data_IF_260813108958
#
_entry.id   IF_260813108958
#
_cell.length_a   1.000
_cell.length_b   1.000
_cell.length_c   1.000
_cell.angle_alpha   90.00
_cell.angle_beta   90.00
_cell.angle_gamma   90.00
#
_symmetry.space_group_name_H-M   'P 1'
#
loop_
_entity.id
_entity.type
_entity.pdbx_description
1 polymer ?
#
# COMPACT_ATOMS: atom_id res chain seq x y z
N UNK A 1 23.09 38.92 -2.46
CA UNK A 1 22.25 38.22 -2.76
C UNK A 1 21.45 37.20 -1.54
N UNK A 2 20.34 37.61 -2.40
CA UNK A 2 19.08 36.48 -1.50
C UNK A 2 19.00 35.09 -2.17
N UNK A 3 19.35 34.07 -1.52
CA UNK A 3 18.89 33.21 -1.34
C UNK A 3 17.64 32.81 -1.92
N UNK A 4 17.11 32.79 -3.03
CA UNK A 4 15.40 32.42 -3.39
C UNK A 4 15.08 30.98 -2.53
N UNK A 5 14.52 31.41 -1.77
CA UNK A 5 13.82 30.22 -0.66
C UNK A 5 13.04 29.63 -1.45
N UNK A 6 13.66 28.21 -1.62
CA UNK A 6 13.31 26.93 -2.84
C UNK A 6 11.11 27.15 -2.16
N UNK A 7 10.89 26.94 -2.77
CA UNK A 7 9.48 26.37 -3.00
C UNK A 7 9.38 25.73 -2.16
N UNK A 8 8.44 25.25 -0.61
CA UNK A 8 8.64 24.16 0.01
C UNK A 8 7.40 23.75 -0.43
N UNK A 9 7.81 22.41 -1.04
CA UNK A 9 6.98 21.05 -1.88
C UNK A 9 6.36 20.23 -0.69
N UNK A 10 4.98 20.18 -1.35
CA UNK A 10 4.00 19.01 -0.45
C UNK A 10 4.44 17.80 -1.57
N UNK A 11 4.66 16.39 -0.89
CA UNK A 11 4.41 15.92 -1.68
C UNK A 11 3.15 14.45 -1.65
N UNK A 12 2.37 14.53 -2.58
CA UNK A 12 0.98 13.32 -2.51
C UNK A 12 0.92 12.32 -3.05
N UNK A 13 0.51 11.34 -2.87
CA UNK A 13 1.09 10.07 -2.91
C UNK A 13 -0.45 9.41 -3.13
N UNK A 14 -0.88 9.05 -4.16
CA UNK A 14 -2.86 8.69 -4.58
C UNK A 14 -2.36 6.84 -5.28
N UNK A 15 -3.27 6.75 -5.28
CA UNK A 15 -3.11 5.00 -5.92
C UNK A 15 -3.08 4.89 -7.30
N UNK A 16 -3.64 5.94 -7.87
CA UNK A 16 -3.59 5.72 -9.67
C UNK A 16 -3.55 7.03 -10.40
N UNK A 17 -2.54 6.56 -11.27
CA UNK A 17 -2.66 8.03 -12.46
C UNK A 17 -3.39 9.02 -12.91
N UNK A 18 -4.92 8.21 -12.94
CA UNK A 18 -5.49 9.08 -13.17
C UNK A 18 -6.12 10.10 -11.76
N UNK A 19 -5.89 9.76 -10.83
CA UNK A 19 -6.13 10.63 -9.40
C UNK A 19 -5.03 11.49 -9.48
N UNK A 20 -3.84 10.87 -9.63
CA UNK A 20 -2.79 11.80 -9.59
C UNK A 20 -2.85 13.26 -10.79
N UNK A 21 -3.38 12.80 -11.95
CA UNK A 21 -3.57 13.91 -12.61
C UNK A 21 -4.59 15.27 -12.64
N UNK A 22 -5.67 14.34 -11.93
CA UNK A 22 -6.80 15.44 -11.63
C UNK A 22 -6.58 15.94 -10.26
N UNK A 23 -6.18 15.80 -9.37
CA UNK A 23 -5.82 16.12 -8.39
C UNK A 23 -4.73 17.37 -8.35
N UNK A 24 -3.95 17.16 -8.81
CA UNK A 24 -2.57 17.94 -9.44
C UNK A 24 -3.19 19.29 -9.54
N UNK A 25 -4.02 19.04 -10.74
CA UNK A 25 -4.75 19.83 -10.83
C UNK A 25 -5.68 21.08 -10.39
N UNK A 26 -6.05 20.45 -9.15
CA UNK A 26 -6.98 21.10 -8.20
C UNK A 26 -5.69 21.53 -7.47
N UNK A 27 -4.65 21.09 -6.91
CA UNK A 27 -4.24 21.40 -5.86
C UNK A 27 -2.83 22.95 -6.02
N UNK A 28 -2.43 22.48 -7.70
CA UNK A 28 -1.77 23.73 -8.29
C UNK A 28 -0.23 23.50 -7.65
N UNK A 29 0.52 24.64 -7.58
CA UNK A 29 1.97 25.03 -7.56
C UNK A 29 1.94 24.91 -5.98
N UNK A 30 3.23 24.02 -5.66
CA UNK A 30 3.67 24.09 -4.22
C UNK A 30 3.70 22.12 -3.73
N UNK A 31 2.58 21.63 -4.90
CA UNK A 31 2.37 19.91 -4.80
C UNK A 31 2.81 19.55 -6.04
N UNK A 32 3.36 17.99 -5.70
CA UNK A 32 3.69 17.53 -6.44
C UNK A 32 2.87 15.92 -6.17
N UNK A 33 1.92 15.64 -7.28
CA UNK A 33 0.64 14.81 -6.87
C UNK A 33 1.57 13.71 -8.04
N UNK A 34 1.77 12.40 -6.86
CA UNK A 34 2.28 11.04 -7.56
C UNK A 34 1.51 10.09 -7.40
N UNK A 35 1.43 8.72 -8.23
CA UNK A 35 0.68 7.52 -8.13
C UNK A 35 1.30 6.43 -7.93
N UNK A 36 0.99 5.38 -6.58
CA UNK A 36 1.79 4.40 -6.18
C UNK A 36 1.27 3.14 -7.03
N UNK A 37 0.63 3.29 -8.08
CA UNK A 37 -0.18 2.60 -9.24
C UNK A 37 -0.42 1.25 -7.85
N UNK A 38 -1.31 1.41 -6.90
CA UNK A 38 -2.12 0.24 -6.16
C UNK A 38 -0.69 -0.12 -4.98
N UNK A 39 -0.63 -1.29 -4.80
CA UNK A 39 0.04 -1.66 -3.80
C UNK A 39 1.27 -1.60 -4.38
N UNK A 40 2.58 -1.03 -3.82
CA UNK A 40 3.63 -1.20 -3.79
C UNK A 40 4.70 -2.83 -3.21
N UNK A 41 4.05 -3.37 -2.28
CA UNK A 41 4.32 -4.63 -1.83
C UNK A 41 3.16 -5.39 -1.13
N UNK A 42 3.78 -6.35 -0.97
CA UNK A 42 2.59 -7.69 -0.77
C UNK A 42 3.31 -8.89 -0.02
N UNK A 43 2.72 -9.75 0.35
CA UNK A 43 3.26 -11.29 0.87
C UNK A 43 3.56 -12.02 -0.47
N UNK A 44 4.90 -12.89 -0.16
CA UNK A 44 5.43 -13.29 -1.75
C UNK A 44 4.23 -14.02 -2.07
N UNK A 45 4.49 -13.69 -3.53
CA UNK A 45 3.66 -14.43 -4.28
C UNK A 45 4.36 -15.81 -5.16
N UNK A 46 5.76 -15.94 -5.27
CA UNK A 46 6.48 -17.04 -5.15
C UNK A 46 7.56 -17.24 -4.58
N UNK A 47 8.31 -18.31 -5.04
CA UNK A 47 9.68 -18.54 -4.35
C UNK A 47 10.75 -17.89 -4.41
N UNK A 48 10.64 -17.14 -5.40
CA UNK A 48 11.89 -16.15 -6.00
C UNK A 48 11.60 -14.66 -5.01
N UNK A 49 10.51 -14.46 -4.94
CA UNK A 49 10.17 -13.16 -4.49
C UNK A 49 10.71 -13.28 -2.90
N UNK A 50 10.77 -14.15 -2.28
CA UNK A 50 11.49 -14.72 -1.08
C UNK A 50 12.92 -13.96 -0.32
N UNK A 51 13.04 -13.08 0.30
CA UNK A 51 14.43 -12.81 0.65
C UNK A 51 15.43 -13.81 1.23
N UNK A 52 16.47 -13.63 0.66
CA UNK A 52 17.41 -14.62 1.15
C UNK A 52 17.02 -15.37 2.33
N UNK A 53 17.47 -14.76 3.36
CA UNK A 53 17.70 -14.34 4.94
C UNK A 53 15.98 -15.63 5.28
N UNK A 54 15.48 -15.31 4.73
CA UNK A 54 14.05 -16.33 5.01
C UNK A 54 13.84 -17.64 4.02
N UNK A 55 14.61 -17.86 2.94
CA UNK A 55 14.43 -18.83 1.49
C UNK A 55 14.61 -19.94 2.40
N UNK A 56 15.42 -20.40 4.21
CA UNK A 56 15.25 -21.76 4.76
C UNK A 56 14.18 -21.72 5.88
N UNK A 57 13.34 -20.90 6.04
CA UNK A 57 12.06 -20.98 6.69
C UNK A 57 10.87 -21.81 6.49
N UNK A 58 10.51 -22.28 7.32
CA UNK A 58 9.76 -23.24 6.59
C UNK A 58 8.16 -22.24 6.20
N UNK A 59 7.76 -21.36 7.02
CA UNK A 59 6.26 -20.67 6.52
C UNK A 59 7.10 -19.53 5.78
N UNK A 60 8.16 -18.96 5.23
CA UNK A 60 8.35 -18.31 4.37
C UNK A 60 7.34 -18.36 3.53
N UNK A 61 7.33 -19.30 2.35
CA UNK A 61 6.41 -19.80 1.35
C UNK A 61 4.96 -19.38 1.31
N UNK A 62 4.27 -19.12 2.77
CA UNK A 62 3.14 -19.06 2.63
C UNK A 62 3.12 -17.17 3.21
N UNK A 63 4.42 -17.25 3.68
CA UNK A 63 4.48 -15.31 4.13
C UNK A 63 4.06 -14.85 5.18
N UNK A 64 3.63 -16.23 6.15
CA UNK A 64 2.68 -15.44 7.22
C UNK A 64 3.54 -16.58 8.74
N UNK A 65 4.30 -16.30 9.70
CA UNK A 65 5.13 -16.98 10.46
C UNK A 65 3.55 -16.67 11.68
N UNK A 66 3.07 -18.13 11.88
CA UNK A 66 2.22 -18.58 12.67
C UNK A 66 2.36 -18.51 14.17
N UNK A 67 3.67 -18.80 14.06
CA UNK A 67 4.26 -18.88 15.77
C UNK A 67 4.18 -17.54 16.35
N UNK A 68 4.91 -16.64 15.20
CA UNK A 68 4.87 -15.33 15.74
C UNK A 68 3.95 -14.24 15.17
N UNK A 69 2.36 -14.56 15.94
CA UNK A 69 1.37 -13.58 16.00
C UNK A 69 1.34 -13.36 14.77
N UNK A 70 1.01 -14.28 13.55
CA UNK A 70 0.77 -14.74 12.57
C UNK A 70 1.53 -12.94 11.89
N UNK A 71 2.75 -13.06 12.15
CA UNK A 71 3.65 -11.58 11.55
C UNK A 71 3.23 -11.99 9.85
N UNK A 72 2.86 -10.96 8.81
CA UNK A 72 3.32 -11.20 7.67
C UNK A 72 4.98 -10.88 7.26
N UNK A 73 5.00 -11.63 5.99
CA UNK A 73 6.48 -11.39 5.23
C UNK A 73 6.25 -10.50 4.15
N UNK A 74 6.26 -9.56 4.37
CA UNK A 74 6.10 -8.15 3.28
C UNK A 74 7.05 -7.95 2.06
N UNK A 75 7.11 -8.24 1.26
CA UNK A 75 8.03 -7.83 0.28
C UNK A 75 7.81 -7.12 -1.07
N UNK A 76 8.70 -5.84 -1.40
CA UNK A 76 8.33 -5.03 -2.32
C UNK A 76 8.16 -5.56 -3.97
N UNK A 77 6.94 -5.59 -4.54
CA UNK A 77 6.60 -6.17 -5.68
C UNK A 77 7.59 -5.68 -6.59
N UNK A 78 8.15 -6.43 -7.67
CA UNK A 78 9.36 -6.55 -8.71
C UNK A 78 9.20 -5.44 -9.47
N UNK A 79 7.66 -5.51 -9.94
CA UNK A 79 7.53 -4.84 -11.18
C UNK A 79 7.41 -3.19 -10.12
N UNK A 80 7.25 -3.02 -8.94
CA UNK A 80 7.06 -1.59 -8.06
C UNK A 80 8.28 -1.03 -7.75
N UNK A 81 9.62 -1.63 -8.20
CA UNK A 81 11.51 -1.17 -7.01
C UNK A 81 11.11 -0.20 -8.28
N UNK A 82 11.02 0.18 -9.53
CA UNK A 82 11.19 1.22 -10.41
C UNK A 82 10.58 2.51 -9.38
N UNK A 83 9.64 2.09 -8.88
CA UNK A 83 7.92 3.61 -8.85
C UNK A 83 8.89 3.63 -7.26
N UNK A 84 9.01 2.55 -6.47
CA UNK A 84 9.28 2.89 -4.65
C UNK A 84 10.69 3.94 -5.35
N UNK A 85 11.54 3.68 -6.04
CA UNK A 85 12.86 4.41 -6.26
C UNK A 85 12.59 5.71 -6.75
N UNK A 86 11.25 6.27 -7.72
CA UNK A 86 11.41 7.16 -7.64
C UNK A 86 10.64 8.17 -6.90
N UNK A 87 9.71 7.25 -6.30
CA UNK A 87 8.86 8.30 -4.71
C UNK A 87 9.66 8.54 -3.64
N UNK A 88 10.73 7.39 -3.45
CA UNK A 88 11.91 8.14 -2.74
C UNK A 88 12.61 9.27 -3.20
N UNK A 89 13.20 9.39 -4.30
CA UNK A 89 13.78 10.53 -5.14
C UNK A 89 13.01 11.56 -4.91
N UNK A 90 11.73 11.88 -4.99
CA UNK A 90 10.35 12.97 -5.31
C UNK A 90 10.07 13.08 -3.53
N UNK A 91 10.24 12.27 -2.18
CA UNK A 91 10.36 12.23 -0.93
C UNK A 91 11.53 13.16 -0.85
N UNK A 92 12.74 12.99 -1.08
CA UNK A 92 14.05 14.19 -0.76
C UNK A 92 13.56 15.57 -0.75
N UNK A 93 13.15 15.76 -2.16
CA UNK A 93 12.47 17.20 -2.00
C UNK A 93 11.44 18.10 -1.45
N UNK A 94 10.38 17.10 -0.97
CA UNK A 94 9.67 17.23 0.13
C UNK A 94 9.28 17.63 1.07
N UNK A 95 9.12 18.57 1.84
CA UNK A 95 8.12 18.93 3.27
C UNK A 95 7.80 17.92 4.48
N UNK A 96 6.74 17.93 3.12
CA UNK A 96 5.69 16.98 4.35
C UNK A 96 5.49 15.90 2.82
N UNK A 97 5.04 14.89 3.27
CA UNK A 97 4.14 13.49 2.61
C UNK A 97 2.25 13.50 2.77
N UNK A 98 1.99 13.78 1.98
CA UNK A 98 0.42 13.69 2.31
C UNK A 98 0.04 12.19 1.29
N UNK A 99 -0.66 11.46 2.44
CA UNK A 99 -1.18 9.87 2.25
C UNK A 99 -2.67 9.87 1.31
N UNK A 100 -3.07 10.28 0.09
CA UNK A 100 -4.18 10.73 -0.29
C UNK A 100 -4.76 9.45 -1.59
N UNK A 101 -5.14 8.15 -0.81
CA UNK A 101 -5.84 6.99 -1.24
C UNK A 101 -6.86 6.86 -0.58
N UNK A 102 -8.10 6.28 -1.15
CA UNK A 102 -9.41 5.88 -0.82
C UNK A 102 -9.46 5.95 0.83
N UNK A 103 -10.53 6.32 0.91
CA UNK A 103 -11.22 6.26 2.36
C UNK A 103 -11.74 5.10 2.79
N UNK A 104 -11.08 3.98 2.38
CA UNK A 104 -11.40 2.59 2.94
C UNK A 104 -10.63 1.53 3.76
N UNK A 105 -10.47 0.77 3.92
CA UNK A 105 -9.47 -0.33 4.31
C UNK A 105 -8.53 -0.62 3.83
N UNK A 106 -8.29 -0.45 2.51
CA UNK A 106 -7.97 -0.99 1.28
C UNK A 106 -6.90 0.15 1.11
N UNK A 107 -7.51 1.54 1.03
CA UNK A 107 -6.38 2.52 0.83
C UNK A 107 -5.97 3.24 2.26
N UNK A 108 -6.03 2.42 3.05
CA UNK A 108 -5.74 2.82 4.58
C UNK A 108 -4.33 2.17 4.63
N UNK A 109 -4.27 0.79 4.30
CA UNK A 109 -3.19 -0.32 4.32
C UNK A 109 -2.53 0.25 3.00
N UNK A 110 -2.79 0.59 1.84
CA UNK A 110 -1.97 0.89 0.74
C UNK A 110 -0.67 2.36 1.57
N UNK A 111 -1.76 3.19 2.29
CA UNK A 111 -1.03 4.75 2.89
C UNK A 111 0.06 3.76 3.68
N UNK A 112 -0.27 3.00 4.68
CA UNK A 112 0.74 2.54 5.79
C UNK A 112 1.80 1.64 4.83
N UNK A 113 1.07 0.78 3.75
CA UNK A 113 2.25 0.35 3.23
C UNK A 113 3.43 1.12 2.20
N UNK A 114 3.28 2.56 2.01
CA UNK A 114 3.99 3.46 1.44
C UNK A 114 5.08 3.95 2.47
N UNK A 115 4.44 4.21 3.87
CA UNK A 115 4.69 4.96 4.90
C UNK A 115 6.25 3.77 5.38
N UNK A 116 6.14 2.47 5.59
CA UNK A 116 6.75 1.31 5.93
C UNK A 116 8.22 1.29 4.59
N UNK A 117 7.67 1.52 3.46
CA UNK A 117 8.33 0.87 2.35
C UNK A 117 9.21 2.28 2.30
N UNK A 118 8.94 4.12 2.37
CA UNK A 118 9.46 4.78 1.98
C UNK A 118 10.29 5.32 3.09
N UNK A 119 9.65 5.05 4.36
CA UNK A 119 10.46 5.33 5.69
C UNK A 119 11.00 6.88 5.73
N UNK A 120 9.67 7.80 5.64
CA UNK A 120 9.79 9.20 5.04
C UNK A 120 10.29 9.96 6.84
N UNK A 121 11.12 11.02 6.28
CA UNK A 121 11.80 11.79 7.78
C UNK A 121 10.99 12.65 7.54
N UNK A 122 10.30 12.68 6.98
CA UNK A 122 9.13 14.92 7.16
C UNK A 122 7.87 13.92 7.82
N UNK A 123 7.38 15.17 8.09
CA UNK A 123 5.91 14.87 8.42
C UNK A 123 4.81 14.35 7.42
N UNK A 124 4.01 13.48 8.23
CA UNK A 124 3.03 12.20 7.42
C UNK A 124 1.26 12.90 7.58
N UNK A 125 0.67 13.15 6.71
CA UNK A 125 -0.56 13.18 6.87
C UNK A 125 -1.25 12.59 5.44
N UNK A 126 -2.66 12.45 6.28
CA UNK A 126 -3.71 11.31 5.67
C UNK A 126 -4.56 12.62 5.02
N UNK A 127 -4.55 12.45 3.90
CA UNK A 127 -5.68 13.16 3.30
C UNK A 127 -7.08 12.36 2.60
N UNK A 128 -8.10 12.59 2.66
CA UNK A 128 -8.98 11.86 2.77
C UNK A 128 -10.57 13.16 2.36
N UNK A 129 -10.99 12.23 1.06
CA UNK A 129 -12.11 12.66 0.62
C UNK A 129 -13.38 11.67 -0.35
N UNK A 130 -14.51 12.03 -0.57
CA UNK A 130 -15.54 11.19 -0.83
C UNK A 130 -15.09 11.05 -2.11
N UNK A 131 -15.13 12.58 -2.98
CA UNK A 131 -15.46 12.69 -4.47
C UNK A 131 -14.28 13.64 -4.71
N UNK A 132 -14.26 13.80 -6.36
CA UNK A 132 -12.61 14.30 -7.16
C UNK A 132 -13.18 15.60 -7.38
N UNK A 133 -13.66 16.63 -6.88
CA UNK A 133 -14.12 17.83 -7.14
C UNK A 133 -13.33 18.78 -6.51
N UNK A 134 -13.04 20.00 -7.24
CA UNK A 134 -11.95 21.36 -7.24
C UNK A 134 -11.82 21.56 -5.32
N UNK A 135 -13.40 21.58 -4.93
CA UNK A 135 -13.53 21.82 -3.59
C UNK A 135 -13.58 21.26 -2.70
N UNK A 136 -13.62 19.57 -2.99
CA UNK A 136 -13.26 18.41 -1.72
C UNK A 136 -12.37 18.54 -1.80
N UNK A 137 -11.18 18.54 -2.69
CA UNK A 137 -10.22 18.35 -2.37
C UNK A 137 -8.96 19.28 -1.84
N UNK A 138 -9.81 20.78 -2.14
CA UNK A 138 -8.63 21.71 -1.28
C UNK A 138 -9.64 21.72 0.12
N UNK A 139 -10.40 20.99 0.18
CA UNK A 139 -11.38 21.16 1.65
C UNK A 139 -10.29 20.29 2.68
N UNK A 140 -10.15 18.76 1.45
CA UNK A 140 -8.96 17.71 2.34
C UNK A 140 -8.19 18.23 2.50
N UNK A 141 -7.13 19.24 1.68
CA UNK A 141 -5.31 19.22 2.08
C UNK A 141 -5.22 19.97 3.44
N UNK A 142 -6.56 20.51 3.19
CA UNK A 142 -6.39 21.37 4.89
C UNK A 142 -7.35 20.80 6.11
N UNK A 143 -8.03 19.88 5.72
CA UNK A 143 -8.52 18.96 7.33
C UNK A 143 -7.93 17.13 6.90
N UNK A 144 -6.60 17.78 6.75
CA UNK A 144 -5.85 16.03 7.40
C UNK A 144 -6.09 15.43 8.75
N UNK A 145 -5.77 14.22 8.44
CA UNK A 145 -5.71 13.40 9.71
C UNK A 145 -4.76 12.53 9.93
N UNK A 146 -4.60 11.97 11.11
CA UNK A 146 -3.76 10.77 10.75
C UNK A 146 -3.87 9.45 10.38
N UNK A 147 -2.93 8.38 10.11
CA UNK A 147 -3.56 6.71 9.25
C UNK A 147 -4.89 6.48 10.38
N UNK A 148 -5.53 5.39 9.99
CA UNK A 148 -6.39 4.51 11.09
C UNK A 148 -5.89 3.42 11.20
N UNK A 149 -5.71 3.34 12.35
CA UNK A 149 -4.26 1.46 12.46
C UNK A 149 -5.51 0.66 12.60
N UNK A 150 -6.70 0.71 12.73
CA UNK A 150 -7.65 -0.23 12.65
C UNK A 150 -8.62 -0.67 11.96
N UNK A 151 -8.32 0.72 10.48
CA UNK A 151 -8.45 -0.21 9.13
C UNK A 151 -7.09 -0.90 8.74
N UNK A 152 -6.21 -0.10 9.08
CA UNK A 152 -4.84 -0.96 8.69
C UNK A 152 -4.97 -2.50 8.70
N UNK A 153 -5.35 -2.53 10.55
CA UNK A 153 -5.08 -3.74 11.07
C UNK A 153 -6.31 -4.97 11.04
N UNK A 154 -7.58 -4.24 10.21
CA UNK A 154 -8.72 -4.94 9.67
C UNK A 154 -7.94 -5.40 8.31
N UNK A 155 -7.66 -4.93 7.36
CA UNK A 155 -6.81 -5.58 6.21
C UNK A 155 -5.98 -6.41 6.33
N UNK A 156 -4.96 -5.84 7.64
CA UNK A 156 -3.95 -7.26 7.26
C UNK A 156 -4.46 -8.34 8.06
N UNK A 157 -5.25 -8.36 9.02
CA UNK A 157 -6.10 -9.82 9.46
C UNK A 157 -6.98 -10.33 8.01
N UNK A 158 -7.79 -9.68 7.31
CA UNK A 158 -8.38 -10.38 6.22
C UNK A 158 -6.96 -11.02 5.07
N UNK A 159 -6.52 -10.12 5.16
CA UNK A 159 -5.13 -10.70 4.10
C UNK A 159 -4.30 -11.76 3.95
N UNK A 160 -4.13 -11.59 5.41
CA UNK A 160 -3.37 -13.50 6.41
C UNK A 160 -4.29 -14.14 6.41
N UNK A 161 -5.53 -13.92 6.74
CA UNK A 161 -6.68 -14.94 6.62
C UNK A 161 -7.00 -15.77 5.13
N UNK A 162 -6.77 -14.43 3.99
CA UNK A 162 -7.45 -14.89 3.21
C UNK A 162 -5.79 -15.68 1.87
N UNK A 163 -4.78 -15.31 2.50
CA UNK A 163 -3.54 -16.38 2.17
C UNK A 163 -3.36 -17.31 2.86
N UNK A 164 -3.31 -17.99 3.97
CA UNK A 164 -4.01 -18.92 5.01
C UNK A 164 -4.68 -20.39 4.55
N UNK A 165 -6.06 -19.56 4.26
CA UNK A 165 -7.51 -20.07 3.79
C UNK A 165 -6.99 -20.78 2.42
N UNK A 166 -6.39 -19.98 1.66
CA UNK A 166 -5.91 -20.32 -0.06
C UNK A 166 -5.07 -20.93 0.24
N UNK A 167 -4.00 -21.38 0.71
CA UNK A 167 -2.61 -22.05 0.97
C UNK A 167 -2.67 -23.33 1.28
N UNK A 168 -4.08 -23.32 2.55
CA UNK A 168 -4.19 -24.67 3.13
C UNK A 168 -5.00 -25.47 2.72
N UNK A 169 -6.03 -25.01 1.91
CA UNK A 169 -7.72 -25.67 1.16
C UNK A 169 -7.04 -25.89 -0.03
N UNK A 170 -6.84 -24.76 -0.97
CA UNK A 170 -6.43 -25.64 -1.96
C UNK A 170 -5.43 -26.91 -2.87
N UNK A 171 -4.54 -27.33 -1.44
CA UNK A 171 -4.17 -28.39 -1.79
C UNK A 171 -4.96 -29.69 -1.88
N UNK A 172 -5.64 -29.18 -0.87
CA UNK A 172 -7.02 -30.76 -0.25
C UNK A 172 -7.72 -30.73 -1.40
N UNK A 173 -7.75 -29.72 -1.99
CA UNK A 173 -9.39 -29.80 -3.03
C UNK A 173 -8.48 -30.34 -3.98
N UNK A 174 -7.44 -29.95 -4.38
CA UNK A 174 -6.55 -30.59 -5.47
C UNK A 174 -6.28 -32.48 -5.69
N UNK A 175 -6.45 -32.37 -4.12
CA UNK A 175 -6.37 -34.34 -3.94
C UNK A 175 -7.66 -34.81 -4.31
N UNK A 176 -8.47 -34.11 -3.89
CA UNK A 176 -10.04 -34.44 -3.30
C UNK A 176 -10.80 -34.25 -4.76
N UNK A 177 -10.90 -33.36 -5.39
CA UNK A 177 -11.59 -33.07 -6.53
C UNK A 177 -11.26 -32.62 -7.81
N UNK A 178 -10.11 -31.61 -7.92
CA UNK A 178 -9.69 -31.53 -9.29
C UNK A 178 -8.56 -30.75 -9.11
N UNK A 179 -6.90 -30.88 -9.90
CA UNK A 179 -5.98 -30.10 -10.05
C UNK A 179 -6.17 -28.68 -10.26
N UNK A 180 -5.41 -27.80 -9.99
CA UNK A 180 -5.40 -26.11 -10.05
C UNK A 180 -6.76 -25.39 -9.72
N UNK A 181 -7.14 -26.17 -9.31
CA UNK A 181 -8.79 -25.23 -8.72
C UNK A 181 -8.16 -24.60 -7.35
N UNK A 182 -8.61 -23.15 -6.73
CA UNK A 182 -8.03 -22.47 -5.65
C UNK A 182 -9.34 -22.75 -4.56
N UNK A 183 -9.19 -21.99 -3.52
CA UNK A 183 -9.79 -22.39 -2.22
C UNK A 183 -9.83 -20.77 -2.04
N UNK A 184 -10.93 -19.96 -2.18
CA UNK A 184 -11.06 -18.70 -2.12
C UNK A 184 -11.86 -18.32 -0.45
N UNK A 185 -11.55 -17.41 0.50
CA UNK A 185 -12.70 -17.76 1.89
C UNK A 185 -13.94 -16.86 1.13
N UNK A 186 -13.96 -16.09 0.26
CA UNK A 186 -15.22 -15.61 -0.11
C UNK A 186 -16.19 -16.54 -1.06
N UNK A 187 -15.30 -17.18 -2.17
CA UNK A 187 -15.96 -18.11 -2.85
C UNK A 187 -16.46 -19.58 -2.51
N UNK A 188 -15.87 -19.88 -1.15
CA UNK A 188 -16.25 -21.04 -0.44
C UNK A 188 -17.58 -21.30 0.00
N UNK A 189 -17.99 -19.89 0.45
CA UNK A 189 -19.21 -19.12 1.29
C UNK A 189 -20.34 -18.97 0.10
N UNK A 190 -19.49 -18.80 -0.79
CA UNK A 190 -21.02 -18.29 -1.86
C UNK A 190 -21.11 -19.43 -2.86
N UNK A 191 -20.90 -20.74 -2.80
CA UNK A 191 -21.17 -22.09 -3.84
C UNK A 191 -21.97 -22.68 -3.09
#
# INVERSE_FOLDING_TARGET
MAKEKAALIKLVIVESPAKARKIGGYLGDGYIVEASVGHIRDLPQRAADIPKEYKKIAWAKEGVDIENDFAPLYVINPDKKAKVAELKELMKQAEELILATDEDREGEAIAWHLVETLQPKIPIKRMVFNEITKEAIQAAVENTRDLDYHLIDAQETRRVLDRLFGYRLSPVLWKKVMPRISAGRVQSVAT
#
